data_IF_043504991336
#
_entry.id   IF_043504991336
#
_cell.length_a   1.000
_cell.length_b   1.000
_cell.length_c   1.000
_cell.angle_alpha   90.00
_cell.angle_beta   90.00
_cell.angle_gamma   90.00
#
_symmetry.space_group_name_H-M   'P 1'
#
loop_
_entity.id
_entity.type
_entity.pdbx_description
1 polymer ?
#
# COMPACT_ATOMS: atom_id res chain seq x y z
N UNK A 1 44.56 6.53 -8.43
CA UNK A 1 44.59 8.03 -8.16
C UNK A 1 44.00 8.28 -6.23
N UNK A 2 44.73 9.51 -6.00
CA UNK A 2 44.42 9.83 -4.70
C UNK A 2 43.76 11.03 -4.86
N UNK A 3 43.12 11.03 -3.81
CA UNK A 3 41.81 12.19 -3.69
C UNK A 3 41.94 12.53 -2.24
N UNK A 4 42.60 14.10 -2.01
CA UNK A 4 41.37 14.22 -0.78
C UNK A 4 40.23 14.34 -0.28
N UNK A 5 39.14 14.78 0.25
CA UNK A 5 37.90 15.02 0.70
C UNK A 5 37.29 15.97 -0.32
N UNK A 6 38.38 16.97 -0.27
CA UNK A 6 37.83 18.19 -0.99
C UNK A 6 37.99 18.13 -2.38
N UNK A 7 39.07 17.61 -2.87
CA UNK A 7 38.90 17.13 -4.03
C UNK A 7 37.54 15.84 -4.66
N UNK A 8 37.65 14.79 -3.81
CA UNK A 8 36.44 14.21 -3.76
C UNK A 8 34.83 14.25 -3.77
N UNK A 9 34.70 15.29 -2.86
CA UNK A 9 33.41 16.32 -3.12
C UNK A 9 33.40 17.13 -4.14
N UNK A 10 34.59 17.91 -4.96
CA UNK A 10 34.23 18.62 -5.29
C UNK A 10 33.62 17.99 -7.41
N UNK A 11 34.87 16.68 -7.30
CA UNK A 11 34.37 15.71 -8.08
C UNK A 11 33.04 15.28 -8.59
N UNK A 12 32.49 14.83 -7.29
CA UNK A 12 31.49 13.89 -6.87
C UNK A 12 30.23 14.50 -7.20
N UNK A 13 30.27 15.91 -6.37
CA UNK A 13 29.09 17.14 -6.02
C UNK A 13 28.39 16.68 -4.61
N UNK A 14 28.92 16.38 -3.89
CA UNK A 14 28.78 15.85 -2.74
C UNK A 14 29.55 17.09 -1.61
N UNK A 15 28.96 17.15 -0.72
CA UNK A 15 29.74 18.45 0.19
C UNK A 15 31.08 17.42 1.18
N UNK A 16 31.77 18.30 1.33
CA UNK A 16 32.98 17.33 2.42
C UNK A 16 32.20 16.89 3.45
N UNK A 17 31.16 17.36 4.13
CA UNK A 17 30.10 16.94 5.78
C UNK A 17 29.67 15.60 5.08
N UNK A 18 28.92 15.26 3.57
CA UNK A 18 28.42 13.82 3.26
C UNK A 18 29.15 13.38 3.69
N UNK A 19 30.61 13.61 2.83
CA UNK A 19 31.48 12.17 3.16
C UNK A 19 32.31 12.14 4.21
N UNK A 20 32.39 12.99 5.83
CA UNK A 20 32.53 12.26 6.72
C UNK A 20 31.11 11.35 7.01
N UNK A 21 29.89 12.20 6.81
CA UNK A 21 29.19 11.37 7.79
C UNK A 21 29.24 9.99 7.01
N UNK A 22 29.42 9.54 5.85
CA UNK A 22 29.80 7.91 4.95
C UNK A 22 30.43 7.59 5.56
N UNK A 23 31.87 8.57 6.31
CA UNK A 23 32.43 7.20 7.09
C UNK A 23 32.86 7.26 8.18
N UNK A 24 31.51 8.14 9.23
CA UNK A 24 31.27 7.70 9.99
C UNK A 24 29.85 6.87 10.53
N UNK A 25 29.16 6.57 9.26
CA UNK A 25 27.90 5.54 9.41
C UNK A 25 28.72 4.27 8.67
N UNK A 26 29.95 4.47 8.12
CA UNK A 26 30.86 3.22 8.03
C UNK A 26 30.66 2.85 5.90
N UNK A 27 29.53 3.74 5.75
CA UNK A 27 28.86 3.75 4.07
C UNK A 27 30.04 3.43 2.98
N UNK A 28 31.08 4.68 3.40
CA UNK A 28 32.49 5.04 2.38
C UNK A 28 33.67 5.21 3.43
N UNK A 29 34.65 4.66 3.68
CA UNK A 29 35.65 4.63 4.41
C UNK A 29 36.90 4.75 3.18
N UNK A 30 37.51 5.95 4.08
CA UNK A 30 38.62 6.82 3.42
C UNK A 30 39.59 5.09 3.15
N UNK A 31 40.62 5.39 1.98
CA UNK A 31 42.10 4.88 1.74
C UNK A 31 42.84 4.86 3.05
N UNK A 32 43.16 6.11 3.46
CA UNK A 32 43.90 6.10 4.40
C UNK A 32 43.42 7.21 5.13
N UNK A 33 44.10 7.62 6.64
CA UNK A 33 43.51 8.52 7.31
C UNK A 33 45.19 9.18 7.55
N UNK A 34 46.05 10.33 7.15
CA UNK A 34 47.11 10.49 7.73
C UNK A 34 47.58 10.90 9.37
N UNK A 35 48.65 11.21 9.99
CA UNK A 35 48.87 11.49 11.23
C UNK A 35 47.94 12.88 11.77
N UNK A 36 47.62 13.60 10.98
CA UNK A 36 47.01 15.06 11.23
C UNK A 36 45.70 15.10 10.59
N UNK A 37 45.12 13.58 10.61
CA UNK A 37 43.76 13.39 10.68
C UNK A 37 43.30 13.60 9.22
N UNK A 38 43.92 13.98 8.11
CA UNK A 38 43.43 14.30 6.88
C UNK A 38 42.98 12.86 6.13
N UNK A 39 41.93 12.74 5.41
CA UNK A 39 41.52 11.70 4.88
C UNK A 39 41.32 11.38 3.21
N UNK A 40 42.01 10.47 2.93
CA UNK A 40 42.08 10.48 1.43
C UNK A 40 41.54 9.00 0.60
N UNK A 41 41.19 9.56 -0.39
CA UNK A 41 40.38 8.57 -1.19
C UNK A 41 41.20 7.80 -2.46
N UNK A 42 41.29 6.71 -2.65
CA UNK A 42 41.67 5.85 -4.05
C UNK A 42 40.67 5.96 -4.91
N UNK A 43 40.92 5.28 -5.82
CA UNK A 43 39.87 4.63 -7.04
C UNK A 43 39.08 4.08 -6.70
N UNK A 44 38.98 3.15 -5.64
CA UNK A 44 37.97 2.33 -4.91
C UNK A 44 36.88 2.79 -4.62
N UNK A 45 37.33 3.57 -3.50
CA UNK A 45 36.50 4.39 -2.99
C UNK A 45 35.55 5.27 -4.00
N UNK A 46 36.23 6.29 -4.83
CA UNK A 46 35.28 6.85 -5.48
C UNK A 46 34.48 5.80 -6.60
N UNK A 47 34.68 4.91 -6.89
CA UNK A 47 33.73 3.92 -7.39
C UNK A 47 32.80 3.38 -6.81
N UNK A 48 32.94 3.11 -5.73
CA UNK A 48 32.11 2.80 -4.71
C UNK A 48 31.03 4.09 -4.25
N UNK A 49 31.46 5.36 -3.90
CA UNK A 49 30.62 6.73 -4.06
C UNK A 49 30.15 7.09 -5.03
N UNK A 50 30.30 6.24 -6.26
CA UNK A 50 29.18 6.39 -7.66
C UNK A 50 28.62 5.38 -7.58
N UNK A 51 28.64 4.50 -7.22
CA UNK A 51 27.63 3.01 -6.67
C UNK A 51 26.77 3.92 -5.61
N UNK A 52 27.22 4.50 -4.45
CA UNK A 52 26.16 5.03 -3.56
C UNK A 52 25.62 6.30 -4.14
N UNK A 53 26.06 7.15 -4.98
CA UNK A 53 25.02 8.26 -5.52
C UNK A 53 24.22 7.65 -6.26
N UNK A 54 24.33 6.52 -7.22
CA UNK A 54 23.52 5.70 -7.82
C UNK A 54 22.21 5.55 -7.63
N UNK A 55 22.60 4.65 -6.65
CA UNK A 55 21.53 4.32 -5.35
C UNK A 55 20.85 5.29 -4.73
N UNK A 56 21.38 6.52 -4.30
CA UNK A 56 20.71 7.37 -3.98
C UNK A 56 19.77 8.15 -4.53
N UNK A 57 20.32 8.15 -5.47
CA UNK A 57 19.74 9.09 -6.98
C UNK A 57 18.25 7.99 -7.51
N UNK A 58 18.15 6.98 -6.97
CA UNK A 58 17.48 5.96 -7.23
C UNK A 58 16.27 6.28 -5.74
N UNK A 59 16.43 6.81 -4.80
CA UNK A 59 15.84 7.10 -3.71
C UNK A 59 15.69 6.02 -2.49
N UNK A 60 17.18 5.00 -2.67
CA UNK A 60 17.40 4.30 -1.50
C UNK A 60 17.78 4.81 -0.12
N UNK A 61 17.16 4.33 1.23
CA UNK A 61 17.46 4.92 1.97
C UNK A 61 19.00 4.30 2.50
N UNK A 62 20.05 4.82 3.59
CA UNK A 62 21.30 4.59 3.85
C UNK A 62 21.23 3.34 3.68
N UNK A 63 21.29 2.75 4.72
CA UNK A 63 21.20 1.83 5.26
C UNK A 63 20.98 0.82 4.36
N UNK A 64 19.86 0.77 3.41
CA UNK A 64 19.90 -0.15 2.77
C UNK A 64 20.49 -0.31 1.43
N UNK A 65 21.11 1.03 0.93
CA UNK A 65 22.51 0.76 0.25
C UNK A 65 24.14 0.43 0.80
N UNK A 66 24.18 0.64 2.21
CA UNK A 66 25.47 -0.27 2.62
C UNK A 66 24.75 -1.49 2.49
N UNK A 67 23.83 -1.79 3.01
CA UNK A 67 23.39 -3.22 2.86
C UNK A 67 23.82 -4.32 1.38
N UNK A 68 23.27 -3.58 0.88
CA UNK A 68 23.18 -4.27 -0.98
C UNK A 68 25.22 -3.89 -1.28
N UNK A 69 25.87 -2.80 -0.87
CA UNK A 69 27.19 -2.72 -1.27
C UNK A 69 28.01 -3.76 -0.70
N UNK A 70 27.78 -4.22 0.62
CA UNK A 70 28.42 -5.26 1.65
C UNK A 70 28.19 -6.44 1.26
N UNK A 71 26.81 -6.99 0.50
CA UNK A 71 26.49 -8.27 -0.40
C UNK A 71 27.01 -8.74 -1.42
N UNK A 72 27.00 -10.10 -1.25
CA UNK A 72 27.28 -10.67 -2.78
C UNK A 72 26.97 -10.28 -3.99
N UNK A 73 27.05 -10.24 -5.79
CA UNK A 73 27.39 -9.62 -6.48
C UNK A 73 26.28 -10.33 -6.89
N UNK A 74 25.66 -11.34 -6.54
CA UNK A 74 24.35 -11.74 -6.71
C UNK A 74 23.49 -11.21 -6.15
N UNK A 75 23.21 -10.93 -4.69
CA UNK A 75 22.35 -10.41 -3.97
C UNK A 75 22.22 -8.75 -4.64
N UNK A 76 23.27 -8.31 -4.98
CA UNK A 76 23.30 -6.54 -5.81
C UNK A 76 22.60 -7.19 -6.91
N UNK A 77 22.86 -7.57 -7.65
CA UNK A 77 22.24 -8.02 -9.08
C UNK A 77 20.40 -7.89 -8.83
N UNK A 78 20.19 -8.98 -7.91
CA UNK A 78 19.07 -8.73 -7.87
C UNK A 78 18.11 -7.63 -7.16
N UNK A 79 18.68 -6.96 -5.77
CA UNK A 79 18.23 -6.36 -5.47
C UNK A 79 18.16 -5.09 -6.47
N UNK A 80 18.76 -4.70 -7.17
CA UNK A 80 18.88 -3.62 -8.61
C UNK A 80 17.84 -4.17 -9.30
N UNK A 81 17.84 -5.62 -9.97
CA UNK A 81 16.68 -6.20 -10.64
C UNK A 81 15.64 -5.41 -9.79
N UNK A 82 14.98 -5.91 -8.53
CA UNK A 82 13.74 -5.47 -8.01
C UNK A 82 13.65 -3.84 -8.18
N UNK A 83 14.45 -3.23 -7.94
CA UNK A 83 14.40 -1.46 -7.98
C UNK A 83 14.00 -1.76 -9.38
N UNK A 84 14.87 -1.92 -10.56
CA UNK A 84 14.09 -1.58 -11.59
C UNK A 84 12.95 -1.87 -11.99
N UNK A 85 12.39 -3.11 -11.67
CA UNK A 85 10.86 -3.49 -11.87
C UNK A 85 10.08 -1.95 -10.86
N UNK A 86 10.48 -1.85 -9.81
CA UNK A 86 9.67 -0.80 -8.85
C UNK A 86 9.46 0.18 -10.25
N UNK A 87 10.89 0.84 -10.46
CA UNK A 87 10.76 2.03 -11.03
C UNK A 87 9.87 1.91 -12.53
N UNK A 88 9.88 0.60 -12.85
CA UNK A 88 9.48 0.84 -14.39
C UNK A 88 8.17 0.87 -13.91
N UNK A 89 7.30 0.18 -12.68
CA UNK A 89 6.23 -0.06 -12.32
C UNK A 89 5.74 1.73 -12.09
N UNK A 90 5.93 2.71 -11.26
CA UNK A 90 5.83 3.76 -11.10
C UNK A 90 5.95 4.14 -12.32
N UNK A 91 6.93 4.05 -12.93
CA UNK A 91 7.00 5.18 -14.57
C UNK A 91 5.19 4.48 -15.77
N UNK A 92 5.15 3.23 -15.44
CA UNK A 92 3.91 2.69 -16.45
C UNK A 92 2.59 3.85 -15.28
N UNK A 93 2.39 3.97 -13.90
CA UNK A 93 1.74 4.19 -12.97
C UNK A 93 1.43 5.67 -13.84
N UNK A 94 2.64 6.06 -13.16
CA UNK A 94 2.37 8.23 -13.87
C UNK A 94 2.30 8.09 -15.28
N UNK A 95 2.64 7.29 -16.44
CA UNK A 95 2.26 7.24 -17.65
C UNK A 95 0.62 7.33 -17.86
N UNK A 96 -0.15 5.85 -17.11
CA UNK A 96 -1.29 6.43 -17.27
C UNK A 96 -2.20 7.65 -16.57
N UNK A 97 -1.39 8.11 -15.20
CA UNK A 97 -2.15 8.91 -14.87
C UNK A 97 -1.86 10.55 -16.07
N UNK A 98 -0.92 10.52 -16.72
CA UNK A 98 -0.87 11.36 -17.61
C UNK A 98 -2.03 11.17 -19.29
N UNK A 99 -1.99 10.39 -19.10
CA UNK A 99 -2.97 9.90 -20.09
C UNK A 99 -4.67 10.32 -19.93
N UNK A 100 -4.89 10.08 -18.29
CA UNK A 100 -5.94 9.99 -17.97
C UNK A 100 -6.45 11.93 -17.32
N UNK A 101 -5.38 12.27 -17.06
CA UNK A 101 -5.23 13.80 -16.95
C UNK A 101 -5.19 14.70 -18.49
N UNK A 102 -4.53 13.72 -19.64
CA UNK A 102 -4.86 14.54 -20.68
C UNK A 102 -6.33 14.58 -21.31
N UNK A 103 -6.77 13.01 -21.01
CA UNK A 103 -8.38 13.20 -21.74
C UNK A 103 -9.36 14.03 -20.66
N UNK A 104 -8.95 13.90 -19.47
CA UNK A 104 -9.43 15.26 -18.78
C UNK A 104 -9.79 16.82 -19.45
N UNK A 105 -8.35 16.94 -19.32
CA UNK A 105 -8.04 18.32 -20.19
C UNK A 105 -8.95 18.49 -21.55
N UNK A 106 -8.75 17.75 -22.49
CA UNK A 106 -9.45 17.55 -23.99
C UNK A 106 -11.06 17.97 -23.49
N UNK A 107 -11.25 17.49 -22.59
CA UNK A 107 -13.07 17.38 -22.04
C UNK A 107 -13.26 18.65 -21.89
N UNK A 108 -12.30 19.39 -20.82
CA UNK A 108 -12.58 21.07 -20.41
C UNK A 108 -12.37 21.57 -21.69
N UNK A 109 -11.71 21.34 -22.77
CA UNK A 109 -11.36 22.06 -23.83
C UNK A 109 -12.71 21.77 -24.93
N UNK A 110 -13.58 20.87 -24.82
CA UNK A 110 -14.47 20.60 -25.34
C UNK A 110 -14.32 19.99 -26.55
N UNK A 111 -12.79 19.06 -26.72
CA UNK A 111 -12.15 18.08 -27.68
C UNK A 111 -12.86 16.87 -27.58
N UNK A 112 -13.24 16.28 -26.02
CA UNK A 112 -14.05 14.86 -26.01
C UNK A 112 -15.14 14.97 -24.80
N UNK A 113 -15.82 14.05 -25.29
CA UNK A 113 -17.39 14.01 -24.13
C UNK A 113 -16.49 12.69 -24.00
N UNK A 114 -17.02 12.85 -22.42
CA UNK A 114 -16.31 11.28 -21.47
C UNK A 114 -17.57 11.27 -20.56
N UNK A 115 -18.13 9.88 -20.40
CA UNK A 115 -18.78 9.34 -19.79
C UNK A 115 -18.63 9.22 -18.09
N UNK A 116 -19.38 8.87 -17.47
CA UNK A 116 -18.89 8.87 -15.47
C UNK A 116 -18.24 7.79 -15.53
N UNK A 117 -18.18 6.26 -16.84
CA UNK A 117 -16.96 5.18 -16.03
C UNK A 117 -15.77 5.82 -16.99
N UNK A 118 -15.58 6.51 -17.89
CA UNK A 118 -14.19 6.78 -18.24
C UNK A 118 -14.03 7.87 -17.16
N UNK A 119 -14.28 8.84 -16.52
CA UNK A 119 -14.14 9.91 -15.66
C UNK A 119 -13.17 8.70 -14.72
N UNK A 120 -13.64 7.73 -13.94
CA UNK A 120 -13.28 7.01 -13.04
C UNK A 120 -12.45 6.01 -13.53
N UNK A 121 -12.16 5.44 -13.97
CA UNK A 121 -11.72 4.29 -15.02
C UNK A 121 -10.44 4.15 -14.77
N UNK A 122 -9.22 4.75 -14.71
CA UNK A 122 -8.07 5.22 -14.27
C UNK A 122 -8.17 4.74 -12.78
N UNK A 123 -8.95 5.59 -11.79
CA UNK A 123 -9.19 5.25 -10.30
C UNK A 123 -9.83 3.88 -9.82
N UNK A 124 -10.18 3.40 -10.75
CA UNK A 124 -10.65 1.64 -10.42
C UNK A 124 -9.88 1.19 -10.84
N UNK A 125 -9.31 1.22 -11.53
CA UNK A 125 -7.57 0.16 -11.88
C UNK A 125 -6.79 0.38 -11.03
N UNK A 126 -6.23 1.36 -10.43
CA UNK A 126 -5.10 2.14 -9.65
C UNK A 126 -5.47 1.15 -8.33
N UNK A 127 -6.84 1.35 -7.94
CA UNK A 127 -7.07 0.68 -6.51
C UNK A 127 -7.18 -0.95 -6.63
N UNK A 128 -7.67 -1.49 -7.78
CA UNK A 128 -7.43 -2.70 -7.98
C UNK A 128 -5.65 -3.24 -8.62
N UNK A 129 -5.19 -2.56 -8.78
CA UNK A 129 -3.60 -2.58 -8.74
C UNK A 129 -2.89 -2.62 -7.52
N UNK A 130 -3.23 -1.57 -6.92
CA UNK A 130 -2.85 -1.87 -5.18
C UNK A 130 -3.18 -2.93 -4.55
N UNK A 131 -4.53 -3.54 -4.34
CA UNK A 131 -4.88 -4.78 -4.14
C UNK A 131 -4.37 -5.97 -4.52
N UNK A 132 -4.06 -6.20 -5.70
CA UNK A 132 -3.62 -7.22 -6.24
C UNK A 132 -2.34 -7.31 -5.71
N UNK A 133 -1.18 -6.13 -5.43
CA UNK A 133 0.13 -5.93 -4.74
C UNK A 133 -0.09 -6.73 -3.57
N UNK A 134 -0.99 -5.98 -2.72
CA UNK A 134 -0.76 -6.40 -1.54
C UNK A 134 -1.44 -8.33 -1.15
N UNK A 135 -2.55 -8.51 -2.14
CA UNK A 135 -3.35 -9.53 -1.61
C UNK A 135 -3.42 -10.61 -3.02
N UNK A 136 -3.21 -10.08 -4.14
CA UNK A 136 -3.45 -10.85 -4.89
C UNK A 136 -2.34 -12.49 -5.33
N UNK A 137 -1.30 -12.31 -5.01
CA UNK A 137 -0.99 -13.90 -4.64
C UNK A 137 -1.43 -14.74 -3.56
N UNK A 138 -1.48 -14.05 -2.57
CA UNK A 138 -2.27 -14.98 -1.73
C UNK A 138 -3.80 -15.24 -2.24
N UNK A 139 -4.33 -14.27 -2.23
CA UNK A 139 -5.68 -14.65 -3.37
C UNK A 139 -5.96 -15.37 -3.88
N UNK A 140 -5.20 -15.51 -4.96
CA UNK A 140 -4.75 -16.37 -5.93
C UNK A 140 -4.30 -17.97 -5.84
N UNK A 141 -3.79 -18.39 -4.20
CA UNK A 141 -3.41 -19.55 -3.77
C UNK A 141 -5.08 -19.95 -3.04
N UNK A 142 -5.76 -19.15 -2.34
CA UNK A 142 -6.99 -19.05 -1.69
C UNK A 142 -8.24 -19.67 -2.41
N UNK A 143 -7.88 -18.96 -3.15
CA UNK A 143 -9.33 -18.59 -3.99
C UNK A 143 -8.98 -19.53 -5.10
N UNK A 144 -8.11 -19.68 -6.36
CA UNK A 144 -7.79 -19.29 -7.53
C UNK A 144 -7.64 -18.60 -8.68
N UNK A 145 -7.00 -18.54 -9.66
CA UNK A 145 -6.36 -17.91 -10.58
C UNK A 145 -7.72 -17.09 -10.97
N UNK A 146 -8.86 -17.95 -11.72
CA UNK A 146 -9.98 -17.39 -12.20
C UNK A 146 -10.97 -16.78 -11.19
N UNK A 147 -10.80 -17.37 -9.91
CA UNK A 147 -11.94 -16.73 -9.46
C UNK A 147 -11.50 -15.00 -8.99
N UNK A 148 -9.96 -15.17 -8.83
CA UNK A 148 -9.74 -13.54 -8.70
C UNK A 148 -9.74 -12.61 -10.02
N UNK A 149 -9.76 -13.45 -11.07
CA UNK A 149 -9.81 -12.73 -12.41
C UNK A 149 -11.19 -12.19 -12.59
N UNK A 150 -12.61 -13.15 -11.98
CA UNK A 150 -13.47 -12.73 -12.56
C UNK A 150 -14.39 -11.55 -11.06
N UNK A 151 -13.61 -11.99 -10.28
CA UNK A 151 -14.32 -10.83 -9.53
C UNK A 151 -13.33 -9.36 -9.51
N UNK A 152 -12.16 -9.43 -10.38
CA UNK A 152 -11.61 -7.90 -10.84
C UNK A 152 -12.20 -7.75 -11.94
N UNK A 153 -12.32 -8.45 -12.98
CA UNK A 153 -13.50 -8.03 -13.98
C UNK A 153 -14.69 -7.77 -13.56
N UNK A 154 -15.47 -8.28 -12.71
CA UNK A 154 -16.50 -7.32 -12.18
C UNK A 154 -16.50 -6.02 -11.42
N UNK A 155 -15.33 -6.17 -10.90
CA UNK A 155 -14.87 -4.66 -10.03
C UNK A 155 -14.49 -3.44 -11.11
N UNK A 156 -13.84 -3.78 -11.95
CA UNK A 156 -13.80 -2.73 -13.21
C UNK A 156 -15.11 -2.34 -13.47
N UNK A 157 -16.17 -3.15 -14.07
CA UNK A 157 -17.20 -3.15 -15.24
C UNK A 157 -18.23 -2.81 -13.65
N UNK A 158 -18.33 -2.69 -12.81
CA UNK A 158 -19.00 -2.06 -11.91
C UNK A 158 -19.95 -0.87 -11.93
N UNK A 159 -20.98 -0.35 -12.01
CA UNK A 159 -21.54 0.86 -12.24
C UNK A 159 -21.13 1.59 -11.19
N UNK A 160 -20.82 3.24 -11.87
CA UNK A 160 -20.03 4.32 -10.66
C UNK A 160 -21.54 4.32 -9.33
N UNK A 161 -22.19 4.21 -9.52
CA UNK A 161 -23.30 4.60 -8.53
C UNK A 161 -23.64 3.24 -7.40
N UNK A 162 -22.93 2.39 -7.77
CA UNK A 162 -23.00 0.85 -6.75
C UNK A 162 -21.58 1.09 -6.34
N UNK A 163 -20.95 1.69 -6.80
CA UNK A 163 -19.52 2.12 -6.19
C UNK A 163 -19.62 3.12 -5.10
N UNK A 164 -20.15 4.26 -5.51
CA UNK A 164 -20.35 5.24 -4.55
C UNK A 164 -21.27 4.94 -2.92
N UNK A 165 -22.44 3.57 -3.68
CA UNK A 165 -23.23 3.40 -2.82
C UNK A 165 -22.03 2.32 -1.69
N UNK A 166 -20.84 1.80 -1.77
CA UNK A 166 -20.15 0.72 -1.47
C UNK A 166 -19.27 1.80 -0.46
N UNK A 167 -18.66 2.44 -0.87
CA UNK A 167 -17.64 3.89 -0.27
C UNK A 167 -18.81 4.31 0.62
N UNK A 168 -19.52 5.04 0.19
CA UNK A 168 -20.53 5.20 1.74
C UNK A 168 -20.90 4.43 2.99
N UNK A 169 -21.04 3.11 2.27
CA UNK A 169 -21.29 2.32 3.56
C UNK A 169 -20.04 1.66 4.56
N UNK A 170 -19.37 2.00 3.23
CA UNK A 170 -17.96 1.71 4.55
C UNK A 170 -17.46 2.52 5.52
N UNK A 171 -17.60 3.89 4.42
CA UNK A 171 -17.63 5.23 5.77
C UNK A 171 -18.64 4.70 6.94
N UNK A 172 -19.57 4.97 6.74
CA UNK A 172 -21.32 5.01 7.94
C UNK A 172 -20.70 3.97 8.83
N UNK A 173 -20.44 3.01 8.02
CA UNK A 173 -19.78 1.66 9.21
C UNK A 173 -19.06 2.08 10.27
N UNK A 174 -17.54 2.88 9.21
CA UNK A 174 -16.56 3.19 10.34
C UNK A 174 -16.67 4.07 11.17
N UNK A 175 -17.71 4.80 11.00
CA UNK A 175 -18.34 5.77 11.67
C UNK A 175 -19.26 5.88 12.72
N UNK A 176 -20.38 4.65 12.45
CA UNK A 176 -20.74 3.58 13.23
C UNK A 176 -20.31 3.24 14.38
N UNK A 177 -18.79 2.38 14.00
CA UNK A 177 -18.12 1.31 15.02
C UNK A 177 -17.29 2.62 15.52
N UNK A 178 -17.36 3.53 15.51
CA UNK A 178 -16.13 4.72 16.31
C UNK A 178 -16.63 5.15 17.54
N UNK A 179 -18.59 5.24 16.88
CA UNK A 179 -19.97 5.81 17.44
C UNK A 179 -20.24 4.51 18.70
N UNK A 180 -20.21 3.84 18.61
CA UNK A 180 -20.12 2.47 19.44
C UNK A 180 -19.11 2.16 20.24
N UNK A 181 -17.96 2.28 19.70
CA UNK A 181 -16.91 1.91 20.71
C UNK A 181 -16.65 3.16 21.71
N UNK A 182 -17.47 3.97 21.49
CA UNK A 182 -17.45 5.48 22.47
C UNK A 182 -17.85 5.26 23.90
N UNK A 183 -19.43 4.25 23.51
CA UNK A 183 -20.36 3.61 24.61
C UNK A 183 -19.64 2.73 25.60
N UNK A 184 -20.11 2.76 26.61
CA UNK A 184 -19.12 1.03 27.31
C UNK A 184 -20.22 1.08 28.39
N UNK A 185 -20.86 -0.08 28.14
CA UNK A 185 -20.58 -1.25 27.01
C UNK A 185 -21.01 -0.64 25.93
N UNK A 186 -20.98 -1.45 24.99
CA UNK A 186 -21.63 -0.81 23.03
C UNK A 186 -22.88 -1.46 23.18
N UNK A 187 -24.11 -0.76 23.14
CA UNK A 187 -24.98 -1.57 22.48
C UNK A 187 -25.62 -2.38 21.76
N UNK A 188 -25.40 -3.27 21.27
CA UNK A 188 -25.68 -4.05 20.05
C UNK A 188 -27.08 -4.57 19.96
N UNK A 189 -27.78 -3.80 20.24
CA UNK A 189 -29.24 -3.78 20.03
C UNK A 189 -29.68 -2.79 19.80
N UNK A 190 -28.74 -1.54 19.83
CA UNK A 190 -28.97 0.09 19.28
C UNK A 190 -29.35 -0.01 17.89
N UNK A 191 -30.36 1.01 17.27
CA UNK A 191 -30.38 1.03 16.08
C UNK A 191 -28.94 1.42 15.07
N UNK A 192 -27.96 2.49 15.76
CA UNK A 192 -26.93 2.61 15.23
C UNK A 192 -26.38 1.02 14.84
N UNK A 193 -25.78 -0.27 16.26
CA UNK A 193 -26.04 -1.43 15.95
C UNK A 193 -26.00 -2.17 14.61
N UNK A 194 -27.25 -2.06 14.80
CA UNK A 194 -27.95 -2.09 13.48
C UNK A 194 -28.19 -2.29 12.17
N UNK A 195 -27.33 -0.60 12.00
CA UNK A 195 -27.57 0.21 11.07
C UNK A 195 -26.02 -0.38 10.47
N UNK A 196 -24.96 -0.73 11.23
CA UNK A 196 -23.68 -0.82 11.14
C UNK A 196 -23.57 -2.26 10.45
N UNK A 197 -24.14 -3.37 11.22
CA UNK A 197 -24.27 -4.51 10.56
C UNK A 197 -25.07 -4.96 9.19
N UNK A 198 -25.79 -3.91 9.28
CA UNK A 198 -26.46 -3.64 7.84
C UNK A 198 -25.96 -3.43 6.85
N UNK A 199 -25.08 -2.90 6.99
CA UNK A 199 -24.18 -1.36 6.06
C UNK A 199 -23.07 -2.22 5.74
N UNK A 200 -22.14 -2.96 6.55
CA UNK A 200 -21.44 -4.32 6.01
C UNK A 200 -21.81 -5.59 5.54
N UNK A 201 -23.62 -5.84 5.63
CA UNK A 201 -23.77 -6.89 4.83
C UNK A 201 -24.42 -6.30 3.71
N UNK A 202 -24.59 -5.42 3.56
CA UNK A 202 -25.19 -4.64 2.03
C UNK A 202 -23.44 -4.48 1.10
N UNK A 203 -22.56 -4.17 1.97
CA UNK A 203 -20.98 -4.18 1.13
C UNK A 203 -20.89 -5.61 0.70
N UNK A 204 -20.91 -6.41 1.72
CA UNK A 204 -20.09 -8.10 1.30
C UNK A 204 -21.68 -8.88 0.44
N UNK A 205 -22.42 -8.41 0.45
CA UNK A 205 -23.62 -8.84 -0.87
C UNK A 205 -23.53 -8.52 -2.17
N UNK A 206 -22.83 -7.38 -2.45
CA UNK A 206 -22.67 -6.51 -3.28
C UNK A 206 -20.70 -7.65 -3.53
N UNK A 207 -20.20 -7.59 -2.80
CA UNK A 207 -18.55 -8.30 -3.56
C UNK A 207 -18.71 -9.99 -3.37
N UNK A 208 -19.54 -10.18 -3.03
CA UNK A 208 -19.66 -11.92 -2.36
C UNK A 208 -20.77 -12.35 -2.87
N UNK A 209 -21.54 -12.30 -4.48
CA UNK A 209 -22.78 -13.05 -4.84
C UNK A 209 -23.11 -14.32 -4.12
N UNK A 210 -22.48 -14.78 -3.27
CA UNK A 210 -22.68 -16.03 -2.83
C UNK A 210 -22.91 -15.90 -1.14
N UNK A 211 -23.03 -14.68 -0.78
CA UNK A 211 -23.03 -13.96 0.78
C UNK A 211 -24.23 -15.22 1.58
N UNK A 212 -23.13 -15.97 2.85
CA UNK A 212 -24.37 -15.93 3.74
C UNK A 212 -24.41 -15.70 4.80
N UNK A 213 -25.55 -15.98 5.93
CA UNK A 213 -24.78 -15.48 7.42
C UNK A 213 -23.73 -16.44 7.96
N UNK A 214 -23.69 -17.63 7.24
CA UNK A 214 -22.85 -17.87 7.84
C UNK A 214 -21.19 -17.55 7.70
N UNK A 215 -20.79 -17.47 5.83
CA UNK A 215 -19.58 -16.83 5.10
C UNK A 215 -19.37 -15.48 6.28
N UNK A 216 -20.42 -14.47 6.05
CA UNK A 216 -20.32 -13.52 7.33
C UNK A 216 -19.60 -13.52 8.77
N UNK A 217 -19.93 -14.43 9.28
CA UNK A 217 -19.66 -14.99 10.67
C UNK A 217 -18.04 -15.06 10.78
N UNK A 218 -17.88 -16.62 9.39
CA UNK A 218 -16.20 -16.87 8.92
C UNK A 218 -15.47 -15.44 8.69
N UNK A 219 -15.87 -14.45 8.34
CA UNK A 219 -14.80 -13.22 7.81
C UNK A 219 -14.78 -12.59 9.16
N UNK A 220 -16.23 -12.54 9.96
CA UNK A 220 -15.65 -12.18 11.16
C UNK A 220 -14.81 -12.52 12.00
N UNK A 221 -14.39 -14.00 12.18
CA UNK A 221 -13.66 -14.60 12.94
C UNK A 221 -12.17 -14.49 12.25
N UNK A 222 -11.87 -14.36 10.85
CA UNK A 222 -11.03 -14.34 10.27
C UNK A 222 -10.24 -12.53 10.39
N UNK A 223 -11.34 -11.41 10.18
CA UNK A 223 -10.65 -10.50 10.33
C UNK A 223 -10.16 -10.05 12.14
N UNK A 224 -10.46 -11.14 13.14
CA UNK A 224 -9.74 -10.55 14.49
C UNK A 224 -8.73 -11.24 14.47
N UNK A 225 -8.50 -12.45 13.49
CA UNK A 225 -7.39 -13.52 13.41
C UNK A 225 -5.71 -13.41 12.50
N UNK A 226 -6.63 -12.30 12.01
CA UNK A 226 -5.42 -11.49 10.79
C UNK A 226 -5.44 -10.42 11.28
N UNK A 227 -3.97 -10.00 11.80
CA UNK A 227 -3.32 -8.62 11.99
C UNK A 227 -3.64 -7.87 11.07
N UNK A 228 -3.63 -8.05 9.67
CA UNK A 228 -3.91 -6.68 8.61
C UNK A 228 -5.75 -6.64 8.68
N UNK A 229 -6.43 -7.07 8.47
CA UNK A 229 -7.65 -6.78 8.62
C UNK A 229 -7.99 -6.33 9.88
N UNK A 230 -7.11 -6.60 11.48
CA UNK A 230 -7.78 -5.77 13.03
C UNK A 230 -7.03 -4.87 12.38
N UNK A 231 -5.92 -4.15 11.95
CA UNK A 231 -5.31 -2.74 11.83
C UNK A 231 -5.99 -2.29 11.05
N UNK A 232 -6.82 -2.56 10.02
CA UNK A 232 -7.51 -1.83 9.42
C UNK A 232 -8.54 -1.15 9.92
N UNK A 233 -9.62 -1.73 10.58
CA UNK A 233 -10.50 -1.38 11.19
C UNK A 233 -10.13 -0.49 12.57
N UNK A 234 -9.18 -1.33 13.38
CA UNK A 234 -8.79 -0.47 14.38
C UNK A 234 -7.83 0.80 14.29
N UNK A 235 -7.25 1.06 13.40
CA UNK A 235 -6.80 2.40 12.57
C UNK A 235 -7.75 3.52 12.27
N UNK A 236 -8.78 2.99 11.77
CA UNK A 236 -9.88 3.74 11.05
C UNK A 236 -10.83 4.01 11.93
N UNK A 237 -11.75 3.19 13.11
CA UNK A 237 -12.48 3.71 14.25
C UNK A 237 -12.22 3.55 15.60
N UNK A 238 -11.09 3.01 15.84
CA UNK A 238 -10.34 3.10 17.30
C UNK A 238 -10.12 1.22 17.85
N UNK A 239 -8.96 1.32 18.74
CA UNK A 239 -8.74 -0.32 18.99
C UNK A 239 -10.09 -0.65 19.51
N UNK A 240 -10.09 -1.81 19.23
CA UNK A 240 -10.76 -2.82 19.26
C UNK A 240 -12.24 -2.66 18.70
N UNK A 241 -12.35 -2.01 17.49
CA UNK A 241 -13.04 -1.81 16.70
C UNK A 241 -13.48 -3.17 15.49
N UNK A 242 -12.91 -4.05 15.51
CA UNK A 242 -12.31 -5.32 14.33
C UNK A 242 -13.38 -6.34 15.54
N UNK A 243 -13.02 -5.84 16.68
CA UNK A 243 -13.72 -6.86 17.88
C UNK A 243 -15.35 -6.80 17.81
N UNK A 244 -15.45 -5.47 18.46
CA UNK A 244 -16.96 -4.83 17.77
C UNK A 244 -17.65 -5.10 16.58
N UNK A 245 -17.20 -5.19 15.61
CA UNK A 245 -17.91 -5.34 14.17
C UNK A 245 -17.54 -6.90 14.25
N UNK A 246 -17.09 -7.90 14.57
CA UNK A 246 -17.45 -9.39 14.50
C UNK A 246 -18.58 -9.56 15.96
N UNK A 247 -18.65 -8.69 17.11
CA UNK A 247 -19.73 -9.21 17.76
C UNK A 247 -21.06 -8.92 16.89
N UNK A 248 -20.67 -7.73 16.48
CA UNK A 248 -22.40 -7.17 15.85
C UNK A 248 -22.85 -8.40 14.38
N UNK A 249 -21.32 -8.86 14.15
CA UNK A 249 -21.81 -10.08 13.12
C UNK A 249 -22.33 -10.94 13.71
N UNK A 250 -21.77 -11.36 14.88
CA UNK A 250 -22.80 -12.55 15.35
C UNK A 250 -23.80 -12.48 15.97
N UNK A 251 -23.97 -11.27 16.66
CA UNK A 251 -25.71 -10.83 16.95
C UNK A 251 -26.55 -10.81 16.07
N UNK A 252 -26.61 -10.66 14.81
CA UNK A 252 -27.12 -10.21 14.39
C UNK A 252 -27.79 -11.31 13.41
N UNK A 253 -26.64 -12.11 13.09
CA UNK A 253 -26.40 -13.15 12.20
C UNK A 253 -27.35 -14.51 12.59
N UNK A 254 -26.91 -14.74 13.96
CA UNK A 254 -27.48 -15.42 15.09
C UNK A 254 -29.43 -15.31 15.09
N UNK A 255 -29.73 -13.96 15.64
CA UNK A 255 -31.22 -13.58 15.63
C UNK A 255 -32.20 -13.56 14.47
N UNK A 256 -31.38 -13.53 13.22
CA UNK A 256 -32.14 -14.11 12.01
C UNK A 256 -32.41 -15.14 11.64
N UNK A 257 -31.54 -16.56 12.25
CA UNK A 257 -31.82 -17.57 12.42
C UNK A 257 -33.17 -18.13 12.83
N UNK A 258 -33.49 -17.87 14.20
CA UNK A 258 -34.48 -17.80 14.67
C UNK A 258 -35.94 -17.47 14.01
N UNK A 259 -36.11 -16.75 13.37
CA UNK A 259 -37.50 -16.18 12.59
C UNK A 259 -37.85 -17.11 11.67
N UNK A 260 -36.68 -18.13 11.18
CA UNK A 260 -37.28 -18.68 9.95
C UNK A 260 -37.83 -20.36 10.54
N UNK A 261 -38.44 -20.71 11.09
CA UNK A 261 -39.05 -22.07 12.11
C UNK A 261 -40.18 -22.03 12.67
#
# INVERSE_FOLDING_TARGET
MKYSISTLAKLSGVSSRTLHYYDEIGLLKPAAVSENGYRFYGTQEADRLQQILYFKAFGLPLETITSILDSSETQIHHTLQCHYQQLAQQRQALDALLAALADTLATYEGEKEMNDQEKFAYFKEHTLAENDTLYGEEARKTYGAQTVADSQKKWQEMPQTVFAQLSADEESLMRLLKELLQENPADLSSEKAQTAFTKHKQWLSQAAPFYTPDYHRGLGEMYVSDPRFTAYYDQRAGTGATLLLKQLIDYYTRKNSSATK
#
